data_IF_779090561725
#
_entry.id   IF_779090561725
#
_cell.length_a   1.000
_cell.length_b   1.000
_cell.length_c   1.000
_cell.angle_alpha   90.00
_cell.angle_beta   90.00
_cell.angle_gamma   90.00
#
_symmetry.space_group_name_H-M   'P 1'
#
loop_
_entity.id
_entity.type
_entity.pdbx_description
1 polymer ?
#
# COMPACT_ATOMS: atom_id res chain seq x y z
N UNK A 1 0.32 9.58 2.07
CA UNK A 1 0.77 8.00 2.39
C UNK A 1 2.20 7.36 2.17
N UNK A 2 2.67 7.65 0.91
CA UNK A 2 3.99 7.93 0.78
C UNK A 2 4.75 8.07 2.11
N UNK A 3 5.30 9.29 2.52
CA UNK A 3 5.87 9.60 3.35
C UNK A 3 5.32 8.80 4.84
N UNK A 4 4.43 7.89 5.26
CA UNK A 4 3.94 7.15 6.32
C UNK A 4 4.91 5.68 5.71
N UNK A 5 4.55 5.15 4.89
CA UNK A 5 5.49 4.48 4.54
C UNK A 5 7.15 4.13 4.32
N UNK A 6 7.51 5.17 4.30
CA UNK A 6 8.85 5.79 4.33
C UNK A 6 9.10 5.89 6.01
N UNK A 7 8.54 6.20 6.54
CA UNK A 7 9.18 6.17 8.16
C UNK A 7 8.55 4.70 8.47
N UNK A 8 7.86 3.30 8.33
CA UNK A 8 7.77 2.39 8.31
C UNK A 8 8.93 1.80 8.06
N UNK A 9 9.51 2.18 6.54
CA UNK A 9 10.86 1.22 6.49
C UNK A 9 12.65 2.02 6.90
N UNK A 10 12.03 2.90 7.26
CA UNK A 10 13.60 3.86 7.98
C UNK A 10 13.60 3.75 9.22
N UNK A 11 12.37 3.56 10.25
CA UNK A 11 12.38 3.79 11.71
C UNK A 11 11.83 2.35 12.80
N UNK A 12 10.97 1.85 11.71
CA UNK A 12 9.86 1.32 13.13
C UNK A 12 9.91 -0.07 12.76
N UNK A 13 10.40 -0.84 11.37
CA UNK A 13 10.36 -2.04 11.00
C UNK A 13 11.91 -2.82 10.92
N UNK A 14 11.43 -4.31 11.86
CA UNK A 14 12.55 -5.20 11.66
C UNK A 14 12.34 -5.55 10.22
N UNK A 15 13.58 -6.08 9.61
CA UNK A 15 13.99 -6.34 8.12
C UNK A 15 12.67 -7.74 7.88
N UNK A 16 12.15 -8.67 8.94
CA UNK A 16 11.05 -9.60 8.78
C UNK A 16 9.68 -8.68 8.86
N UNK A 17 9.36 -7.81 9.82
CA UNK A 17 8.13 -7.26 9.06
C UNK A 17 8.14 -5.93 8.19
N UNK A 18 9.45 -5.52 7.52
CA UNK A 18 9.52 -4.88 6.31
C UNK A 18 9.04 -6.03 5.00
N UNK A 19 9.61 -7.04 5.16
CA UNK A 19 9.57 -8.30 4.13
C UNK A 19 7.59 -8.40 3.86
N UNK A 20 6.89 -8.82 5.32
CA UNK A 20 5.77 -8.97 5.51
C UNK A 20 5.15 -7.21 4.75
N UNK A 21 5.47 -6.42 4.83
CA UNK A 21 4.75 -5.31 4.95
C UNK A 21 4.86 -4.89 3.23
N UNK A 22 5.93 -5.47 2.42
CA UNK A 22 6.33 -5.13 1.24
C UNK A 22 5.23 -6.38 0.52
N UNK A 23 5.67 -7.78 0.46
CA UNK A 23 4.80 -8.53 0.10
C UNK A 23 2.82 -8.49 0.11
N UNK A 24 2.89 -8.20 1.53
CA UNK A 24 1.20 -7.33 1.07
C UNK A 24 1.01 -6.26 0.44
N UNK A 25 1.93 -4.88 0.33
CA UNK A 25 1.56 -4.09 -1.00
C UNK A 25 1.76 -4.83 -2.14
N UNK A 26 2.93 -5.89 -2.47
CA UNK A 26 3.35 -6.23 -3.64
C UNK A 26 1.67 -7.35 -4.13
N UNK A 27 0.78 -7.48 -2.94
CA UNK A 27 -0.27 -8.64 -3.37
C UNK A 27 -1.56 -7.46 -3.78
N UNK A 28 -1.48 -6.15 -2.74
CA UNK A 28 -2.56 -5.09 -3.13
C UNK A 28 -4.05 -5.90 -2.44
N UNK A 29 -3.93 -7.00 -1.30
CA UNK A 29 -5.17 -7.70 -1.24
C UNK A 29 -5.24 -7.13 0.38
N UNK A 30 -6.44 -6.87 0.81
CA UNK A 30 -6.96 -6.53 2.18
C UNK A 30 -6.58 -7.95 3.12
N UNK A 31 -6.61 -9.45 2.31
CA UNK A 31 -6.44 -10.29 3.19
C UNK A 31 -5.24 -10.57 3.35
N UNK A 32 -4.09 -9.54 3.66
CA UNK A 32 -2.82 -9.82 3.95
C UNK A 32 -2.64 -9.24 4.89
N UNK A 33 -4.14 -8.48 5.86
CA UNK A 33 -3.74 -7.31 6.25
C UNK A 33 -3.16 -8.48 8.28
N UNK A 34 -3.95 -9.36 8.01
CA UNK A 34 -3.81 -10.07 9.36
C UNK A 34 -2.38 -11.01 9.63
N UNK A 35 -1.78 -10.84 7.91
CA UNK A 35 0.05 -11.16 8.39
C UNK A 35 0.67 -10.64 8.83
N UNK A 36 0.48 -8.58 9.03
CA UNK A 36 1.16 -7.63 8.95
C UNK A 36 0.89 -7.42 11.00
N UNK A 37 2.06 -7.00 11.60
CA UNK A 37 1.88 -6.22 13.04
C UNK A 37 1.00 -4.93 13.19
N UNK A 38 0.46 -4.90 13.99
CA UNK A 38 -0.70 -4.39 14.73
C UNK A 38 -0.84 -2.58 14.37
N UNK A 39 0.56 -2.41 13.81
CA UNK A 39 0.38 -1.04 13.77
C UNK A 39 0.89 -0.60 12.11
N UNK A 40 1.08 -1.90 11.93
CA UNK A 40 1.12 -1.40 10.25
C UNK A 40 0.16 -1.63 9.66
N UNK A 41 -1.17 -2.34 10.15
CA UNK A 41 -2.28 -2.75 9.67
C UNK A 41 -2.72 -1.64 8.97
N UNK A 42 -2.78 -0.54 10.44
CA UNK A 42 -3.50 0.41 10.24
C UNK A 42 -3.21 1.38 8.84
N UNK A 43 -1.57 1.30 8.66
CA UNK A 43 -1.17 2.13 7.42
C UNK A 43 -1.55 1.33 6.10
N UNK A 44 -1.41 -0.08 5.99
CA UNK A 44 -1.98 -0.69 4.89
C UNK A 44 -3.83 -0.69 4.58
N UNK A 45 -4.37 -0.68 5.72
CA UNK A 45 -5.59 -0.24 5.59
C UNK A 45 -5.93 0.97 4.86
N UNK A 46 -5.44 2.14 5.48
CA UNK A 46 -6.04 3.11 5.01
C UNK A 46 -5.04 3.61 3.42
N UNK A 47 -3.79 2.93 3.16
CA UNK A 47 -3.27 2.57 1.81
C UNK A 47 -4.42 2.28 0.83
N UNK A 48 -4.87 0.80 1.30
CA UNK A 48 -6.18 0.17 0.13
C UNK A 48 -7.24 1.37 -0.04
N UNK A 49 -7.58 1.65 1.05
CA UNK A 49 -8.87 2.55 0.97
C UNK A 49 -8.67 3.88 0.53
N UNK A 50 -7.50 4.52 0.57
CA UNK A 50 -6.88 5.73 -0.07
C UNK A 50 -7.27 5.32 -1.71
N UNK A 51 -6.89 4.12 -2.44
CA UNK A 51 -6.71 3.90 -3.28
C UNK A 51 -7.75 3.27 -4.43
N UNK A 52 -8.76 2.77 -3.59
CA UNK A 52 -10.08 2.36 -3.76
C UNK A 52 -11.36 3.84 -3.55
N UNK A 53 -10.82 5.11 -3.22
CA UNK A 53 -11.39 6.05 -3.01
C UNK A 53 -11.40 6.92 -4.27
N UNK A 54 -9.89 6.86 -4.93
CA UNK A 54 -9.68 7.00 -6.12
C UNK A 54 -10.17 6.28 -7.44
N UNK A 55 -10.11 4.75 -6.88
CA UNK A 55 -10.29 4.09 -8.23
C UNK A 55 -12.50 4.34 -8.51
N UNK A 56 -12.89 4.61 -7.43
CA UNK A 56 -14.42 4.98 -8.12
C UNK A 56 -14.21 6.44 -8.46
N UNK A 57 -13.50 7.81 -8.30
CA UNK A 57 -13.62 8.77 -8.85
C UNK A 57 -12.99 8.40 -10.19
N UNK A 58 -11.89 7.77 -10.28
CA UNK A 58 -11.77 7.79 -11.87
C UNK A 58 -12.76 6.52 -12.48
N UNK A 59 -13.32 5.95 -11.88
CA UNK A 59 -14.41 5.09 -12.77
C UNK A 59 -15.53 5.67 -13.57
N UNK A 60 -15.83 7.17 -12.30
CA UNK A 60 -16.62 8.10 -12.95
C UNK A 60 -16.78 8.84 -14.14
N UNK A 61 -15.09 9.45 -14.13
CA UNK A 61 -14.42 10.11 -14.93
C UNK A 61 -13.70 9.06 -16.61
N UNK A 62 -14.74 7.68 -16.70
CA UNK A 62 -13.40 6.91 -16.96
C UNK A 62 -12.46 6.88 -17.63
N UNK A 63 -11.53 7.27 -16.74
CA UNK A 63 -10.21 7.31 -16.23
C UNK A 63 -9.33 6.47 -15.32
N UNK A 64 -10.22 4.69 -15.18
CA UNK A 64 -9.54 3.77 -14.58
C UNK A 64 -8.34 3.37 -14.61
N UNK A 65 -8.16 3.38 -15.87
CA UNK A 65 -6.70 2.96 -16.09
C UNK A 65 -5.61 3.93 -15.63
N UNK A 66 -5.79 4.59 -15.19
CA UNK A 66 -4.23 5.65 -14.54
C UNK A 66 -4.19 4.90 -13.17
N UNK A 67 -5.17 4.51 -12.50
CA UNK A 67 -5.46 3.67 -11.28
C UNK A 67 -3.87 2.82 -11.45
N UNK A 68 -4.01 1.69 -12.59
CA UNK A 68 -3.29 0.86 -13.05
C UNK A 68 -1.56 1.16 -12.59
N UNK A 69 -1.11 2.60 -12.99
CA UNK A 69 0.07 2.98 -13.02
C UNK A 69 0.20 3.85 -12.07
N UNK A 70 -0.78 4.12 -11.04
CA UNK A 70 -0.44 4.61 -9.65
C UNK A 70 -0.03 3.65 -8.81
N UNK A 71 -0.83 2.28 -8.44
CA UNK A 71 -0.46 0.86 -8.10
C UNK A 71 0.66 0.23 -7.97
N UNK A 72 1.04 0.18 -9.81
CA UNK A 72 2.86 -0.17 -9.89
C UNK A 72 3.43 0.73 -9.22
N UNK A 73 3.53 1.85 -9.67
CA UNK A 73 4.41 2.79 -9.26
C UNK A 73 4.62 2.69 -7.53
N UNK A 74 3.68 2.52 -6.88
CA UNK A 74 3.71 2.47 -5.33
C UNK A 74 4.65 1.03 -5.14
N UNK A 75 4.17 0.63 -5.99
CA UNK A 75 4.77 -1.31 -5.22
C UNK A 75 6.53 -1.43 -5.96
N UNK A 76 6.61 -0.19 -6.72
CA UNK A 76 7.92 -0.05 -7.23
C UNK A 76 8.64 0.51 -6.06
N UNK A 77 8.13 1.79 -5.19
CA UNK A 77 9.00 2.22 -4.13
C UNK A 77 8.60 1.59 -2.62
N UNK A 78 8.14 0.47 -2.99
CA UNK A 78 8.48 -0.72 -1.82
C UNK A 78 9.77 -1.50 -1.62
N UNK A 79 10.26 -1.44 -3.00
CA UNK A 79 10.79 -2.37 -3.80
C UNK A 79 12.90 -1.63 -3.48
N UNK A 80 12.37 0.02 -3.24
CA UNK A 80 13.88 0.23 -3.39
C UNK A 80 14.35 1.49 -1.81
#
# INVERSE_FOLDING_TARGET
>A
MTSVIDDIYDVYGTLEELKLFTEAVERWDISAIDQLPEYMRVCYRALLDVYSEIEEEMAKEGRSYRLYYAKEAMKNQSIS
#
